data_IF_890857017404
#
_entry.id   IF_890857017404
#
_cell.length_a   1.000
_cell.length_b   1.000
_cell.length_c   1.000
_cell.angle_alpha   90.00
_cell.angle_beta   90.00
_cell.angle_gamma   90.00
#
_symmetry.space_group_name_H-M   'P 1'
#
loop_
_entity.id
_entity.type
_entity.pdbx_description
1 polymer ?
#
# COMPACT_ATOMS: atom_id res chain seq x y z
N UNK A 1 -36.82 -13.04 8.61
CA UNK A 1 -35.27 -13.24 8.91
C UNK A 1 -34.19 -13.71 8.36
N UNK A 2 -33.10 -12.51 7.55
CA UNK A 2 -32.17 -13.35 6.84
C UNK A 2 -31.20 -12.68 8.46
N UNK A 3 -30.15 -14.27 8.92
CA UNK A 3 -29.41 -13.48 9.56
C UNK A 3 -28.46 -12.12 10.12
N UNK A 4 -28.64 -11.64 8.88
CA UNK A 4 -27.82 -9.85 8.44
C UNK A 4 -28.79 -8.96 8.88
N UNK A 5 -29.47 -9.03 10.05
CA UNK A 5 -29.84 -8.34 11.03
C UNK A 5 -29.94 -7.99 12.36
N UNK A 6 -29.26 -9.27 12.69
CA UNK A 6 -28.76 -9.70 14.05
C UNK A 6 -27.06 -9.00 14.52
N UNK A 7 -27.83 -7.88 15.73
CA UNK A 7 -27.00 -7.17 16.07
C UNK A 7 -25.35 -7.82 16.11
N UNK A 8 -25.42 -8.97 17.23
CA UNK A 8 -24.19 -9.48 17.38
C UNK A 8 -23.46 -10.25 16.04
N UNK A 9 -23.98 -10.42 14.84
CA UNK A 9 -23.40 -10.51 13.43
C UNK A 9 -23.07 -9.64 12.74
N UNK A 10 -23.31 -8.01 12.92
CA UNK A 10 -22.83 -6.80 12.20
C UNK A 10 -21.89 -6.29 13.24
N UNK A 11 -21.86 -6.65 14.24
CA UNK A 11 -20.73 -6.03 15.36
C UNK A 11 -19.64 -7.22 14.96
N UNK A 12 -19.39 -8.49 14.88
CA UNK A 12 -18.67 -9.78 14.70
C UNK A 12 -18.12 -9.39 13.13
N UNK A 13 -19.00 -9.00 12.25
CA UNK A 13 -18.67 -8.91 10.64
C UNK A 13 -17.78 -7.56 10.91
N UNK A 14 -17.86 -6.23 11.03
CA UNK A 14 -17.59 -4.72 11.37
C UNK A 14 -15.90 -5.63 12.00
N UNK A 15 -15.66 -6.19 13.29
CA UNK A 15 -14.83 -6.71 13.56
C UNK A 15 -13.44 -7.29 12.75
N UNK A 16 -14.51 -8.33 12.17
CA UNK A 16 -13.81 -8.89 11.22
C UNK A 16 -13.24 -8.25 9.75
N UNK A 17 -13.71 -7.56 9.39
CA UNK A 17 -13.57 -6.32 8.23
C UNK A 17 -12.36 -5.53 8.76
N UNK A 18 -12.33 -5.19 9.82
CA UNK A 18 -11.38 -4.00 10.30
C UNK A 18 -9.92 -5.01 10.33
N UNK A 19 -10.19 -6.22 11.34
CA UNK A 19 -9.06 -6.97 11.38
C UNK A 19 -8.29 -7.30 9.69
N UNK A 20 -9.20 -7.75 8.84
CA UNK A 20 -8.71 -7.60 7.36
C UNK A 20 -8.33 -6.18 6.45
N UNK A 21 -8.83 -5.21 6.98
CA UNK A 21 -7.99 -4.25 6.57
C UNK A 21 -6.31 -4.29 7.31
N UNK A 22 -6.50 -3.77 8.61
CA UNK A 22 -5.31 -4.12 9.26
C UNK A 22 -3.96 -4.98 8.81
N UNK A 23 -4.78 -5.98 8.21
CA UNK A 23 -3.53 -7.10 7.83
C UNK A 23 -2.98 -6.87 6.50
N UNK A 24 -3.87 -6.39 5.71
CA UNK A 24 -3.97 -6.28 4.36
C UNK A 24 -2.79 -4.58 4.65
N UNK A 25 -3.00 -3.56 5.26
CA UNK A 25 -2.39 -2.24 5.53
C UNK A 25 -0.79 -2.84 5.70
N UNK A 26 -0.63 -3.57 6.79
CA UNK A 26 0.22 -4.42 7.31
C UNK A 26 1.14 -4.73 6.51
N UNK A 27 0.91 -5.80 5.53
CA UNK A 27 1.05 -6.50 4.38
C UNK A 27 1.84 -5.84 3.57
N UNK A 28 1.00 -4.47 2.87
CA UNK A 28 1.40 -3.49 1.82
C UNK A 28 2.51 -2.66 2.65
N UNK A 29 2.76 -2.18 3.92
CA UNK A 29 4.05 -1.18 3.97
C UNK A 29 4.91 -2.10 4.06
N UNK A 30 5.09 -3.87 4.74
CA UNK A 30 6.06 -4.41 4.70
C UNK A 30 6.86 -5.11 3.59
N UNK A 31 5.94 -5.04 2.19
CA UNK A 31 6.15 -5.01 1.20
C UNK A 31 6.64 -4.02 0.87
N UNK A 32 6.55 -2.47 0.91
CA UNK A 32 7.46 -1.55 0.56
C UNK A 32 8.58 -1.26 1.04
N UNK A 33 9.03 -1.75 2.48
CA UNK A 33 9.89 -1.37 3.14
C UNK A 33 10.52 -2.26 2.43
N UNK A 34 10.46 -4.12 2.47
CA UNK A 34 11.19 -4.69 0.89
C UNK A 34 11.79 -4.31 -0.19
N UNK A 35 10.83 -3.63 -1.07
CA UNK A 35 11.10 -2.96 -1.97
C UNK A 35 11.84 -1.81 -1.95
N UNK A 36 12.17 -1.11 -0.91
CA UNK A 36 12.99 0.12 -0.83
C UNK A 36 14.16 -0.66 -0.25
N UNK A 37 14.85 -1.87 0.95
CA UNK A 37 15.70 -2.17 0.97
C UNK A 37 16.35 -2.95 -0.40
N UNK A 38 15.72 -3.82 -1.41
CA UNK A 38 16.43 -4.65 -2.77
C UNK A 38 16.56 -3.58 -3.57
N UNK A 39 15.67 -2.11 -3.57
CA UNK A 39 15.97 -1.27 -4.58
C UNK A 39 17.46 -0.74 -4.64
N UNK A 40 17.40 -0.41 -3.32
CA UNK A 40 18.75 0.04 -2.00
C UNK A 40 19.82 -1.03 -2.53
N UNK A 41 20.21 -2.15 -2.21
CA UNK A 41 21.23 -3.52 -2.16
C UNK A 41 21.47 -3.58 -3.85
N UNK A 42 20.26 -3.34 -4.92
CA UNK A 42 20.69 -3.37 -5.97
C UNK A 42 20.93 -2.09 -6.67
N UNK A 43 21.27 -1.27 -6.20
CA UNK A 43 21.99 0.86 -6.98
C UNK A 43 20.92 0.98 -7.86
N UNK A 44 19.58 0.34 -7.45
CA UNK A 44 18.28 0.65 -8.49
C UNK A 44 17.58 2.30 -8.02
N UNK A 45 16.35 2.90 -9.11
CA UNK A 45 15.79 3.38 -8.64
C UNK A 45 14.31 2.57 -8.22
N UNK A 46 13.66 2.63 -7.66
CA UNK A 46 12.14 2.37 -6.55
C UNK A 46 11.34 3.35 -6.64
N UNK A 47 10.52 3.26 -7.70
CA UNK A 47 8.87 3.87 -7.96
C UNK A 47 7.74 3.49 -6.61
N UNK A 48 7.47 4.91 -6.23
CA UNK A 48 6.19 4.54 -5.25
C UNK A 48 5.36 5.67 -5.89
N UNK A 49 4.08 5.27 -4.87
CA UNK A 49 2.91 6.31 -4.68
C UNK A 49 3.39 7.00 -3.55
N UNK A 50 2.84 8.31 -3.35
CA UNK A 50 3.29 9.59 -2.36
C UNK A 50 2.10 10.46 -2.24
N UNK A 51 1.16 10.66 -1.87
CA UNK A 51 0.30 11.77 -1.48
C UNK A 51 -0.49 11.80 -3.27
N UNK A 52 -0.90 10.72 -3.70
CA UNK A 52 -1.56 10.48 -4.86
C UNK A 52 -0.63 10.86 -5.98
N UNK A 53 0.75 11.44 -5.77
CA UNK A 53 1.62 11.29 -6.92
C UNK A 53 2.73 10.24 -6.71
N UNK A 54 2.96 9.96 -8.05
CA UNK A 54 3.87 8.66 -8.33
C UNK A 54 5.38 9.43 -8.20
N UNK A 55 5.83 8.73 -7.18
CA UNK A 55 7.68 9.58 -7.36
C UNK A 55 8.89 8.13 -7.32
N UNK A 56 9.45 8.45 -8.24
CA UNK A 56 10.87 7.60 -8.42
C UNK A 56 11.92 8.30 -7.24
N UNK A 57 12.31 7.20 -6.67
CA UNK A 57 13.57 7.46 -5.75
C UNK A 57 14.73 6.92 -6.23
N UNK A 58 15.97 7.60 -6.60
CA UNK A 58 17.53 6.86 -6.92
C UNK A 58 18.13 6.57 -5.72
N UNK A 59 18.90 5.90 -6.24
CA UNK A 59 20.20 5.44 -4.90
C UNK A 59 20.75 6.55 -4.63
N UNK A 60 20.81 7.42 -5.16
CA UNK A 60 21.18 9.22 -4.93
C UNK A 60 21.13 9.60 -3.82
N UNK A 61 19.83 9.63 -3.96
CA UNK A 61 18.79 10.21 -2.64
C UNK A 61 17.56 11.15 -3.10
N UNK A 62 18.14 11.60 -4.75
CA UNK A 62 17.01 12.05 -5.54
C UNK A 62 15.60 11.41 -6.02
N UNK A 63 14.83 12.64 -5.72
CA UNK A 63 13.35 12.00 -5.94
C UNK A 63 12.75 13.05 -7.06
N UNK A 64 12.32 12.02 -7.62
CA UNK A 64 11.33 12.71 -9.17
C UNK A 64 9.94 12.62 -8.73
N UNK A 65 9.41 13.52 -9.24
CA UNK A 65 7.52 13.39 -9.38
C UNK A 65 7.48 12.43 -10.89
N UNK A 66 6.92 11.80 -11.13
CA UNK A 66 6.82 11.00 -12.24
C UNK A 66 5.56 11.48 -12.82
N UNK A 67 5.48 12.65 -13.68
CA UNK A 67 4.27 13.61 -14.10
C UNK A 67 4.23 13.06 -16.02
N UNK A 68 4.39 12.01 -16.22
CA UNK A 68 4.72 11.45 -17.65
C UNK A 68 2.91 10.86 -17.57
N UNK A 69 2.13 11.87 -18.70
CA UNK A 69 1.04 10.85 -19.57
C UNK A 69 1.49 9.74 -19.92
N UNK A 70 1.16 8.72 -19.44
CA UNK A 70 0.95 7.07 -19.92
C UNK A 70 0.28 7.27 -21.15
N UNK A 71 0.82 7.74 -22.23
CA UNK A 71 0.38 7.35 -23.03
C UNK A 71 0.10 5.96 -23.59
N UNK A 72 -0.66 5.23 -23.35
CA UNK A 72 -1.11 4.10 -23.56
C UNK A 72 -1.89 3.66 -24.50
#
# INVERSE_FOLDING_TARGET
MTNEDNPLEKQRNAIMNALKRKSVEKYLATTGDLARIDAKIANTAIVYMKDGKMLKEYPNGEIVEINDEIDV
#
